data_IF_100432880176
#
_entry.id   IF_100432880176
#
_cell.length_a   1.000
_cell.length_b   1.000
_cell.length_c   1.000
_cell.angle_alpha   90.00
_cell.angle_beta   90.00
_cell.angle_gamma   90.00
#
_symmetry.space_group_name_H-M   'P 1'
#
loop_
_entity.id
_entity.type
_entity.pdbx_description
1 polymer ?
#
# COMPACT_ATOMS: atom_id res chain seq x y z
N UNK A 1 -9.08 3.13 40.89
CA UNK A 1 -8.54 2.24 40.01
C UNK A 1 -9.83 2.40 39.13
N UNK A 2 -10.16 3.64 37.69
CA UNK A 2 -10.45 3.22 36.78
C UNK A 2 -10.35 2.57 35.85
N UNK A 3 -10.85 1.24 35.33
CA UNK A 3 -10.64 0.58 34.04
C UNK A 3 -11.19 0.71 33.11
N UNK A 4 -10.30 1.13 32.33
CA UNK A 4 -10.94 1.86 30.84
C UNK A 4 -11.10 0.83 29.79
N UNK A 5 -12.19 0.37 29.30
CA UNK A 5 -12.08 -0.34 28.07
C UNK A 5 -11.97 0.31 26.93
N UNK A 6 -11.99 0.25 25.63
CA UNK A 6 -11.40 0.61 24.63
C UNK A 6 -12.62 0.16 23.38
N UNK A 7 -13.46 1.32 22.82
CA UNK A 7 -14.46 1.31 21.79
C UNK A 7 -14.14 2.39 20.93
N UNK A 8 -14.87 1.92 19.63
CA UNK A 8 -14.08 2.17 18.17
C UNK A 8 -14.76 3.37 17.48
N UNK A 9 -13.54 4.37 17.02
CA UNK A 9 -14.13 5.59 16.54
C UNK A 9 -14.19 5.82 14.46
N UNK A 10 -15.26 7.03 14.13
CA UNK A 10 -15.42 6.92 12.49
C UNK A 10 -14.22 7.71 11.85
N UNK A 11 -14.06 8.09 10.39
CA UNK A 11 -12.87 7.83 9.64
C UNK A 11 -12.25 9.85 9.88
N UNK A 12 -12.65 10.48 10.89
CA UNK A 12 -12.11 11.96 10.99
C UNK A 12 -11.98 12.33 12.04
N UNK A 13 -11.66 12.18 13.19
CA UNK A 13 -11.93 12.63 14.28
C UNK A 13 -11.51 11.71 15.57
N UNK A 14 -10.11 12.18 16.21
CA UNK A 14 -9.44 11.43 17.45
C UNK A 14 -10.64 11.96 18.91
N UNK A 15 -11.02 11.12 19.35
CA UNK A 15 -12.24 11.24 20.75
C UNK A 15 -12.17 10.71 21.53
N UNK A 16 -11.72 11.69 22.74
CA UNK A 16 -11.69 11.44 23.89
C UNK A 16 -12.44 11.90 24.78
N UNK A 17 -12.71 10.90 26.08
CA UNK A 17 -13.51 10.78 27.30
C UNK A 17 -14.66 11.81 28.09
N UNK A 18 -15.46 12.42 27.19
CA UNK A 18 -16.17 13.26 27.40
C UNK A 18 -17.35 13.64 26.36
N UNK A 19 -18.26 12.77 25.64
CA UNK A 19 -19.43 13.50 24.76
C UNK A 19 -20.65 12.35 25.11
N UNK A 20 -21.51 13.67 25.53
CA UNK A 20 -22.93 12.95 25.62
C UNK A 20 -23.54 12.31 24.16
N UNK A 21 -24.13 11.31 24.71
CA UNK A 21 -24.49 10.23 23.48
C UNK A 21 -25.50 11.12 22.55
N UNK A 22 -25.23 11.91 21.77
CA UNK A 22 -26.45 12.52 20.87
C UNK A 22 -26.62 11.37 20.14
N UNK A 23 -27.86 10.59 20.52
CA UNK A 23 -28.43 9.52 19.45
C UNK A 23 -29.07 9.95 18.03
N UNK A 24 -28.54 11.26 17.88
CA UNK A 24 -29.25 11.58 16.57
C UNK A 24 -28.27 11.99 15.64
N UNK A 25 -26.96 11.28 15.36
CA UNK A 25 -25.98 10.82 14.25
C UNK A 25 -25.61 9.24 14.31
N UNK A 26 -26.34 8.67 13.47
CA UNK A 26 -26.86 7.11 12.87
C UNK A 26 -25.42 6.86 12.13
N UNK A 27 -24.16 7.12 13.07
CA UNK A 27 -22.88 6.96 12.00
C UNK A 27 -22.50 5.84 12.57
N UNK A 28 -22.05 4.83 11.19
CA UNK A 28 -21.85 3.51 11.07
C UNK A 28 -19.91 3.42 11.77
N UNK A 29 -20.30 2.59 12.48
CA UNK A 29 -19.04 1.96 13.69
C UNK A 29 -18.56 1.27 13.13
N UNK A 30 -18.15 0.67 11.47
CA UNK A 30 -17.80 -0.16 10.87
C UNK A 30 -16.28 0.13 10.79
N UNK A 31 -16.12 1.85 10.20
CA UNK A 31 -14.83 1.88 9.79
C UNK A 31 -13.63 2.78 11.32
N UNK A 32 -13.91 2.30 12.27
CA UNK A 32 -13.30 2.56 13.50
C UNK A 32 -11.91 1.66 13.68
N UNK A 33 -11.08 2.34 14.18
CA UNK A 33 -10.10 1.43 14.41
C UNK A 33 -9.15 1.99 15.98
N UNK A 34 -8.83 1.17 16.28
CA UNK A 34 -7.44 1.49 17.68
C UNK A 34 -6.19 1.11 16.82
N UNK A 35 -5.49 2.19 17.47
CA UNK A 35 -3.71 2.53 17.34
C UNK A 35 -3.64 0.98 18.41
N UNK A 36 -2.50 0.83 17.32
CA UNK A 36 -1.60 -1.11 17.76
C UNK A 36 -0.51 -0.69 17.79
N UNK A 37 0.53 -1.55 18.20
CA UNK A 37 2.00 -2.15 18.04
C UNK A 37 2.08 -2.82 16.94
N UNK A 38 3.20 -3.11 16.78
CA UNK A 38 3.55 -3.94 15.30
C UNK A 38 3.35 -5.38 15.01
N UNK A 39 2.56 -5.80 16.28
CA UNK A 39 2.41 -7.18 16.85
C UNK A 39 1.10 -7.40 16.77
N UNK A 40 0.30 -6.09 16.30
CA UNK A 40 -1.38 -5.99 16.10
C UNK A 40 -1.73 -6.26 17.88
N UNK A 41 -1.04 -6.07 18.62
CA UNK A 41 -1.65 -5.59 20.37
C UNK A 41 -2.45 -4.35 20.25
N UNK A 42 -3.32 -4.02 20.46
CA UNK A 42 -3.77 -2.98 20.90
C UNK A 42 -3.34 -1.96 21.91
N UNK A 43 -3.49 -0.69 21.37
CA UNK A 43 -3.40 0.35 22.71
C UNK A 43 -4.72 1.10 22.72
N UNK A 44 -5.32 0.95 24.17
CA UNK A 44 -6.56 1.20 25.03
C UNK A 44 -6.35 2.26 25.59
N UNK A 45 -4.97 2.44 26.70
CA UNK A 45 -4.77 3.34 27.29
C UNK A 45 -4.33 4.66 26.19
N UNK A 46 -5.17 5.79 27.02
CA UNK A 46 -4.91 6.83 27.18
C UNK A 46 -3.54 7.41 26.72
N UNK A 47 -2.89 7.28 27.41
CA UNK A 47 -1.35 7.68 27.96
C UNK A 47 -0.21 7.34 26.68
N UNK A 48 -0.95 5.71 26.79
CA UNK A 48 0.16 5.04 25.69
C UNK A 48 0.10 5.55 24.25
N UNK A 49 -1.67 5.67 24.40
CA UNK A 49 -1.85 6.21 22.72
C UNK A 49 -1.44 7.45 22.56
N UNK A 50 -1.31 8.40 24.05
CA UNK A 50 -0.65 9.63 23.22
C UNK A 50 0.83 9.94 23.36
N UNK A 51 1.22 8.65 24.31
CA UNK A 51 2.75 8.04 23.89
C UNK A 51 3.31 8.22 22.54
N UNK A 52 2.39 7.36 21.79
CA UNK A 52 2.94 6.55 20.20
C UNK A 52 2.25 7.33 19.24
N UNK A 53 0.94 7.49 19.52
CA UNK A 53 0.50 7.90 18.36
C UNK A 53 0.46 9.22 18.23
N UNK A 54 0.36 10.00 19.74
CA UNK A 54 0.98 12.04 19.14
C UNK A 54 2.23 12.05 19.09
N UNK A 55 3.12 11.21 19.29
CA UNK A 55 4.31 11.70 18.69
C UNK A 55 4.49 12.60 17.28
N UNK A 56 5.00 13.64 17.05
CA UNK A 56 5.29 14.60 16.00
C UNK A 56 5.18 13.87 14.76
N UNK A 57 6.42 13.29 14.95
CA UNK A 57 6.49 12.52 13.23
C UNK A 57 5.59 11.19 13.43
N UNK A 58 5.11 10.17 13.66
CA UNK A 58 3.56 9.32 14.14
C UNK A 58 3.14 9.78 13.45
N UNK A 59 2.14 11.19 13.92
CA UNK A 59 1.06 11.87 13.71
C UNK A 59 1.17 12.18 12.45
N UNK A 60 2.11 12.91 11.87
CA UNK A 60 2.81 13.79 10.69
C UNK A 60 2.90 12.58 9.87
N UNK A 61 3.29 11.36 9.50
CA UNK A 61 3.30 10.14 8.89
C UNK A 61 1.78 9.83 8.82
N UNK A 62 1.25 9.48 9.46
CA UNK A 62 0.01 8.86 9.51
C UNK A 62 -0.76 9.78 8.72
N UNK A 63 -1.12 11.33 9.58
CA UNK A 63 -1.79 12.04 8.18
C UNK A 63 -1.39 12.23 6.54
N UNK A 64 0.21 12.77 6.80
CA UNK A 64 0.11 12.89 5.04
C UNK A 64 0.97 11.34 4.13
N UNK A 65 1.28 10.44 4.92
CA UNK A 65 2.22 9.27 4.31
C UNK A 65 1.24 8.26 4.35
N UNK A 66 0.51 7.96 5.11
CA UNK A 66 -0.40 6.90 5.68
C UNK A 66 -2.36 7.22 5.16
N UNK A 67 -2.59 8.68 4.92
CA UNK A 67 -3.39 8.82 4.04
C UNK A 67 -4.18 8.82 3.28
N UNK A 68 -5.23 8.49 2.09
CA UNK A 68 -5.33 7.86 0.58
C UNK A 68 -7.35 8.43 0.61
N UNK A 69 -6.92 9.39 -0.33
CA UNK A 69 -8.36 9.69 -0.69
C UNK A 69 -9.20 8.86 -2.08
N UNK A 70 -10.30 8.09 -1.89
CA UNK A 70 -10.35 7.18 -2.82
C UNK A 70 -11.13 7.87 -3.93
N UNK A 71 -11.81 7.09 -4.50
CA UNK A 71 -12.41 7.87 -6.22
C UNK A 71 -13.83 8.65 -5.61
N UNK A 72 -14.46 8.46 -4.89
CA UNK A 72 -15.53 9.32 -4.28
C UNK A 72 -15.03 11.11 -3.40
N UNK A 73 -13.31 10.43 -2.85
CA UNK A 73 -13.27 11.95 -2.41
C UNK A 73 -13.39 11.59 -0.77
N UNK A 74 -13.14 10.47 -0.56
CA UNK A 74 -13.18 9.65 0.92
C UNK A 74 -11.99 9.23 1.57
N UNK A 75 -11.35 10.16 2.65
CA UNK A 75 -10.43 10.08 3.04
C UNK A 75 -10.23 8.50 3.92
N UNK A 76 -9.15 7.80 3.47
CA UNK A 76 -9.00 6.44 3.97
C UNK A 76 -8.20 6.53 4.60
N UNK A 77 -7.70 6.73 6.27
CA UNK A 77 -6.79 6.29 6.89
C UNK A 77 -6.06 4.66 7.03
N UNK A 78 -4.96 4.77 6.94
CA UNK A 78 -4.43 2.94 6.90
C UNK A 78 -4.70 2.31 8.59
N UNK A 79 -4.63 1.48 8.87
CA UNK A 79 -4.91 0.62 10.16
C UNK A 79 -3.42 0.61 10.22
N UNK A 80 -3.35 0.60 11.49
CA UNK A 80 -1.65 0.23 11.65
C UNK A 80 -1.10 -1.28 11.10
N UNK A 81 -1.73 -2.23 11.46
CA UNK A 81 -1.16 -3.36 10.66
C UNK A 81 -1.13 -3.18 9.35
N UNK A 82 -1.43 -2.36 8.34
CA UNK A 82 -1.14 -1.83 7.24
C UNK A 82 -0.10 -0.93 7.06
N UNK A 83 0.03 0.34 7.96
CA UNK A 83 1.29 1.18 8.31
C UNK A 83 2.31 0.06 8.36
N UNK A 84 2.57 -0.67 9.12
CA UNK A 84 3.71 -1.78 9.77
C UNK A 84 4.06 -2.58 8.24
N UNK A 85 2.75 -2.92 8.19
CA UNK A 85 3.64 -3.75 6.50
C UNK A 85 4.25 -3.11 5.48
N UNK A 86 3.27 -1.78 5.22
CA UNK A 86 4.25 -0.39 3.92
C UNK A 86 5.43 -0.31 4.43
N UNK A 87 6.01 0.22 5.74
CA UNK A 87 6.95 0.36 6.83
C UNK A 87 7.83 -0.36 6.63
N UNK A 88 7.89 -2.01 6.65
CA UNK A 88 8.40 -2.94 6.45
C UNK A 88 9.04 -3.17 5.34
N UNK A 89 7.93 -3.14 4.28
CA UNK A 89 8.36 -3.27 2.90
C UNK A 89 9.49 -2.14 2.38
N UNK A 90 8.99 -0.97 2.57
CA UNK A 90 9.88 0.37 2.47
C UNK A 90 11.33 0.34 2.71
N UNK A 91 11.32 -0.13 4.22
CA UNK A 91 12.37 -0.79 4.93
C UNK A 91 13.06 -1.59 4.27
N UNK A 92 12.81 -2.23 4.04
CA UNK A 92 13.00 -3.82 3.30
C UNK A 92 13.79 -3.41 1.89
N UNK A 93 13.31 -2.41 1.01
CA UNK A 93 14.08 -2.05 -0.28
C UNK A 93 14.67 -1.31 0.06
N UNK A 94 15.02 -0.48 0.99
CA UNK A 94 15.93 0.38 1.48
C UNK A 94 17.60 -0.21 2.08
N UNK A 95 16.67 -1.04 2.49
CA UNK A 95 18.13 -2.30 3.39
C UNK A 95 18.65 -3.08 2.43
N UNK A 96 18.18 -3.95 1.12
CA UNK A 96 18.78 -4.80 0.20
C UNK A 96 19.08 -3.31 -0.90
N UNK A 97 19.06 -2.81 -1.11
CA UNK A 97 19.63 -1.58 -2.05
C UNK A 97 21.21 -0.88 -1.15
N UNK A 98 20.99 -1.16 -0.01
CA UNK A 98 22.22 -0.29 0.65
C UNK A 98 23.32 -1.41 0.60
N UNK A 99 22.85 -2.76 0.95
CA UNK A 99 23.45 -4.04 0.93
C UNK A 99 23.95 -4.30 -0.67
N UNK A 100 23.53 -3.92 -1.16
CA UNK A 100 23.86 -4.29 -2.65
C UNK A 100 22.99 -5.64 -2.82
N UNK A 101 22.51 -6.48 -2.65
CA UNK A 101 21.52 -7.21 -2.55
C UNK A 101 20.72 -7.38 -3.22
N UNK A 102 20.26 -7.47 -4.43
CA UNK A 102 18.87 -7.58 -5.26
C UNK A 102 18.59 -9.16 -6.32
N UNK A 103 17.55 -9.13 -6.80
CA UNK A 103 17.13 -10.57 -7.85
C UNK A 103 17.71 -12.00 -6.71
N UNK A 104 17.58 -11.66 -5.48
CA UNK A 104 17.51 -12.51 -4.17
C UNK A 104 16.24 -13.27 -3.66
N UNK A 105 15.98 -14.00 -3.15
CA UNK A 105 14.85 -14.38 -2.59
C UNK A 105 15.12 -13.58 -1.15
N UNK A 106 16.44 -13.33 -0.72
CA UNK A 106 16.86 -12.42 0.68
C UNK A 106 16.42 -10.78 0.35
N UNK A 107 16.60 -10.45 -1.16
CA UNK A 107 16.14 -9.07 -1.15
C UNK A 107 14.57 -8.82 -1.16
N UNK A 108 13.81 -9.62 -1.37
CA UNK A 108 12.27 -9.10 -1.13
C UNK A 108 11.81 -9.97 0.29
N UNK A 109 10.68 -10.13 0.21
CA UNK A 109 9.53 -10.63 1.12
C UNK A 109 8.15 -10.97 0.53
N UNK A 110 7.30 -11.22 1.43
CA UNK A 110 6.28 -11.27 1.23
C UNK A 110 5.48 -10.73 2.65
N UNK A 111 4.23 -10.28 2.41
CA UNK A 111 3.39 -9.50 3.43
C UNK A 111 1.71 -10.81 3.61
N UNK A 112 1.79 -11.14 4.66
CA UNK A 112 0.52 -12.21 4.40
C UNK A 112 -0.68 -11.69 5.11
N UNK A 113 -1.53 -11.07 4.60
CA UNK A 113 -3.11 -10.72 5.02
C UNK A 113 -3.77 -11.37 4.81
N UNK A 114 -4.93 -11.32 5.63
CA UNK A 114 -6.36 -11.83 5.21
C UNK A 114 -7.60 -11.08 4.60
N UNK A 115 -8.16 -12.03 3.84
CA UNK A 115 -8.89 -11.44 3.39
C UNK A 115 -10.32 -10.04 2.91
N UNK A 116 -10.25 -9.27 2.36
CA UNK A 116 -10.86 -8.01 3.02
C UNK A 116 -10.56 -7.16 4.29
N UNK A 117 -8.93 -7.26 4.62
CA UNK A 117 -8.82 -6.49 5.37
C UNK A 117 -7.79 -4.49 4.45
N UNK A 118 -8.06 -4.74 3.37
CA UNK A 118 -7.45 -3.64 2.54
C UNK A 118 -6.28 -4.21 2.22
N UNK A 119 -6.33 -5.36 1.78
CA UNK A 119 -5.02 -5.72 0.83
C UNK A 119 -4.76 -4.55 -0.48
N UNK A 120 -5.59 -4.36 -1.08
CA UNK A 120 -5.55 -3.48 -2.31
C UNK A 120 -4.85 -2.02 -1.97
N UNK A 121 -5.34 -1.66 -0.65
CA UNK A 121 -5.22 0.10 -0.63
C UNK A 121 -3.46 -0.17 0.32
N UNK A 122 -3.33 -1.19 0.89
CA UNK A 122 -1.84 -1.35 1.56
C UNK A 122 -1.06 -1.60 0.67
N UNK A 123 -1.10 -2.69 -0.77
CA UNK A 123 -0.27 -2.79 -1.75
C UNK A 123 0.42 -1.28 -2.02
N UNK A 124 -0.87 -0.83 -2.54
CA UNK A 124 -1.04 0.38 -3.53
C UNK A 124 -0.25 1.90 -2.96
N UNK A 125 -0.52 1.87 -1.92
CA UNK A 125 0.29 2.81 -0.59
C UNK A 125 1.74 2.44 -1.00
N UNK A 126 1.90 1.25 -0.73
CA UNK A 126 3.54 0.72 -0.62
C UNK A 126 4.30 0.94 -2.01
N UNK A 127 3.55 0.78 -3.13
CA UNK A 127 4.12 0.48 -4.30
C UNK A 127 4.20 2.67 -4.66
N UNK A 128 3.16 3.51 -4.11
CA UNK A 128 3.68 4.53 -3.98
C UNK A 128 4.72 5.28 -3.30
N UNK A 129 5.09 5.02 -2.64
CA UNK A 129 6.31 5.25 -1.27
C UNK A 129 6.97 4.35 -1.85
N UNK A 130 7.50 3.41 -2.52
CA UNK A 130 8.04 3.29 -3.30
C UNK A 130 9.02 3.93 -4.31
N UNK A 131 8.22 4.44 -5.20
CA UNK A 131 8.46 5.45 -6.05
C UNK A 131 8.98 6.59 -6.04
N UNK A 132 8.84 7.17 -4.60
CA UNK A 132 9.31 8.41 -4.49
C UNK A 132 10.66 8.06 -3.51
N UNK A 133 11.23 6.72 -4.08
CA UNK A 133 13.14 6.84 -3.31
C UNK A 133 13.31 6.77 -4.76
N UNK A 134 15.00 7.95 -4.86
CA UNK A 134 15.53 8.21 -6.22
C UNK A 134 16.02 7.38 -6.84
N UNK A 135 16.62 6.00 -6.30
CA UNK A 135 17.05 5.12 -6.57
C UNK A 135 16.27 3.91 -7.01
N UNK A 136 15.06 4.22 -7.08
CA UNK A 136 13.89 3.30 -7.93
C UNK A 136 13.37 4.13 -9.29
N UNK A 137 13.92 3.64 -9.95
CA UNK A 137 13.24 3.67 -11.50
C UNK A 137 11.84 3.36 -11.92
N UNK A 138 11.25 2.23 -11.47
CA UNK A 138 10.23 1.63 -11.99
C UNK A 138 9.74 0.48 -11.07
N UNK A 139 8.90 0.84 -10.65
CA UNK A 139 7.42 -0.07 -9.74
C UNK A 139 6.49 -0.93 -10.50
N UNK A 140 6.65 -2.38 -10.72
CA UNK A 140 5.54 -3.16 -11.54
C UNK A 140 5.09 -3.33 -10.39
N UNK A 141 3.64 -3.16 -10.38
CA UNK A 141 2.15 -3.61 -9.64
C UNK A 141 1.85 -4.75 -10.74
N UNK A 142 1.95 -5.75 -10.25
CA UNK A 142 1.22 -7.32 -10.94
C UNK A 142 0.15 -7.76 -10.51
N UNK A 143 -0.62 -7.72 -11.30
CA UNK A 143 -2.24 -8.43 -10.89
C UNK A 143 -2.34 -9.70 -11.53
N UNK A 144 -3.68 -10.64 -10.55
CA UNK A 144 -3.97 -11.51 -11.85
C UNK A 144 -5.07 -10.57 -12.19
N UNK A 145 -5.28 -11.14 -13.97
CA UNK A 145 -6.59 -10.36 -14.53
C UNK A 145 -7.91 -10.98 -13.87
N UNK A 146 -8.12 -11.71 -13.66
CA UNK A 146 -9.17 -12.40 -12.33
C UNK A 146 -9.29 -11.25 -11.63
N UNK A 147 -8.59 -11.04 -10.72
CA UNK A 147 -8.31 -10.39 -9.84
C UNK A 147 -8.58 -8.45 -10.10
N UNK A 148 -7.97 -8.59 -11.05
CA UNK A 148 -8.11 -7.75 -11.69
C UNK A 148 -9.67 -6.76 -11.49
N UNK A 149 -10.41 -6.58 -10.41
CA UNK A 149 -11.52 -5.50 -10.35
C UNK A 149 -11.46 -4.27 -10.84
N UNK A 150 -12.98 -3.99 -11.50
CA UNK A 150 -13.02 -2.65 -12.03
C UNK A 150 -12.28 -1.24 -10.99
N UNK A 151 -12.64 -1.72 -9.77
CA UNK A 151 -12.66 -0.98 -8.71
C UNK A 151 -11.29 -0.45 -8.44
N UNK A 152 -10.47 -1.74 -8.76
CA UNK A 152 -8.75 -1.63 -8.16
C UNK A 152 -8.55 -0.72 -9.60
N UNK A 153 -8.78 -0.98 -10.48
CA UNK A 153 -8.44 -0.10 -12.07
C UNK A 153 -8.60 1.01 -12.00
N UNK A 154 -9.91 1.78 -11.46
CA UNK A 154 -10.56 3.04 -11.32
C UNK A 154 -9.66 3.71 -10.00
N UNK A 155 -9.37 2.98 -8.96
CA UNK A 155 -8.15 3.69 -7.78
C UNK A 155 -7.13 3.94 -8.56
N UNK A 156 -6.72 3.11 -9.30
CA UNK A 156 -4.93 3.36 -9.81
C UNK A 156 -4.93 3.96 -11.11
N UNK A 157 -5.83 4.41 -11.73
CA UNK A 157 -5.97 5.09 -12.82
C UNK A 157 -6.47 6.54 -12.06
N UNK A 158 -7.06 7.25 -11.38
CA UNK A 158 -7.17 8.00 -10.64
C UNK A 158 -5.83 8.59 -10.08
N UNK A 159 -4.76 7.76 -9.18
CA UNK A 159 -3.83 7.87 -8.88
C UNK A 159 -2.64 8.37 -10.02
N UNK A 160 -2.43 7.39 -10.79
CA UNK A 160 -1.12 7.05 -11.86
C UNK A 160 -1.96 7.54 -13.59
N UNK A 161 -2.32 8.14 -13.15
CA UNK A 161 -3.42 8.14 -15.07
C UNK A 161 -2.27 8.15 -16.28
N UNK A 162 -2.41 6.90 -16.79
CA UNK A 162 -1.84 6.40 -17.92
C UNK A 162 -0.71 4.81 -17.46
N UNK A 163 -0.57 4.66 -15.85
CA UNK A 163 0.01 3.40 -15.29
C UNK A 163 -0.68 1.88 -15.54
N UNK A 164 -1.84 2.10 -15.66
CA UNK A 164 -3.10 1.64 -15.67
C UNK A 164 -3.48 1.84 -17.71
N UNK A 165 -2.59 1.11 -18.36
CA UNK A 165 -2.96 0.61 -19.27
C UNK A 165 -3.17 -0.77 -19.36
N UNK A 166 -4.17 -1.25 -19.52
CA UNK A 166 -4.83 -2.41 -19.95
C UNK A 166 -4.37 -2.89 -21.11
N UNK A 167 -3.00 -3.11 -21.89
CA UNK A 167 -2.38 -3.63 -22.33
C UNK A 167 -2.19 -4.82 -22.31
N UNK A 168 -3.40 -5.55 -23.55
CA UNK A 168 -3.56 -6.88 -23.43
C UNK A 168 -2.34 -7.84 -24.04
N UNK A 169 -1.12 -6.64 -24.61
CA UNK A 169 -0.45 -7.09 -25.85
C UNK A 169 1.65 -6.40 -25.17
N UNK A 170 2.48 -7.62 -25.29
CA UNK A 170 3.69 -7.10 -25.21
C UNK A 170 4.14 -6.19 -25.60
N UNK A 171 4.00 -5.68 -26.62
CA UNK A 171 3.82 -4.29 -27.03
C UNK A 171 3.81 -3.50 -26.40
N UNK A 172 2.43 -2.99 -25.56
CA UNK A 172 1.57 -2.23 -24.73
C UNK A 172 2.85 -2.14 -23.65
N UNK A 173 2.91 -2.77 -22.90
CA UNK A 173 3.58 -3.21 -21.67
C UNK A 173 4.93 -2.71 -21.96
N UNK A 174 6.12 -2.68 -23.27
CA UNK A 174 7.05 -2.29 -23.63
C UNK A 174 6.83 -0.65 -23.52
N UNK A 175 6.26 -0.47 -24.37
CA UNK A 175 5.90 1.24 -24.53
C UNK A 175 5.69 2.08 -22.94
N UNK A 176 5.09 1.37 -22.09
CA UNK A 176 5.21 1.91 -20.41
C UNK A 176 6.38 1.94 -19.63
N UNK A 177 7.02 0.91 -20.00
CA UNK A 177 8.47 0.27 -19.71
C UNK A 177 9.26 1.78 -20.16
N UNK A 178 9.09 2.42 -21.24
CA UNK A 178 10.10 3.03 -22.15
C UNK A 178 9.77 4.63 -22.01
N UNK A 179 8.43 4.78 -21.43
CA UNK A 179 8.33 6.17 -20.79
C UNK A 179 8.75 6.67 -19.72
N UNK A 180 9.57 7.83 -19.43
CA UNK A 180 10.01 8.41 -18.75
C UNK A 180 9.03 9.01 -16.97
N UNK A 181 8.13 9.07 -17.89
CA UNK A 181 7.23 10.18 -17.06
C UNK A 181 6.34 8.82 -15.24
N UNK A 182 5.83 7.55 -16.05
CA UNK A 182 5.62 6.99 -15.07
C UNK A 182 6.27 6.01 -14.31
N UNK A 183 6.61 6.17 -12.94
CA UNK A 183 6.93 5.09 -12.12
C UNK A 183 6.53 3.78 -11.86
N UNK A 184 5.00 3.52 -11.84
CA UNK A 184 4.06 2.68 -11.66
C UNK A 184 3.79 1.95 -12.88
N UNK A 185 3.94 0.87 -13.16
CA UNK A 185 3.26 0.09 -14.33
C UNK A 185 2.43 -1.01 -13.92
N UNK A 186 1.04 -1.19 -14.62
CA UNK A 186 0.20 -2.42 -13.63
C UNK A 186 -0.09 -3.12 -14.96
N UNK A 187 0.76 -4.25 -14.74
CA UNK A 187 0.53 -5.41 -16.12
C UNK A 187 -0.36 -6.48 -15.37
N UNK A 188 -1.01 -7.23 -16.26
CA UNK A 188 -1.81 -8.38 -15.58
C UNK A 188 -0.12 -9.51 -16.18
N UNK A 189 -0.56 -10.54 -14.79
CA UNK A 189 0.62 -11.32 -14.52
C UNK A 189 0.98 -11.78 -15.62
N UNK A 190 -0.08 -12.27 -16.70
CA UNK A 190 -0.14 -13.00 -18.28
C UNK A 190 0.59 -12.46 -19.09
N UNK A 191 0.64 -11.52 -19.32
CA UNK A 191 1.70 -10.33 -20.13
C UNK A 191 3.12 -10.04 -19.28
N UNK A 192 3.15 -9.42 -17.79
CA UNK A 192 4.46 -9.65 -17.27
C UNK A 192 5.23 -10.83 -17.54
N UNK A 193 4.66 -12.15 -17.36
CA UNK A 193 5.56 -13.50 -17.93
C UNK A 193 5.98 -13.59 -19.05
N UNK A 194 4.78 -13.39 -19.75
CA UNK A 194 5.64 -13.51 -21.81
C UNK A 194 6.46 -12.43 -22.16
N UNK A 195 6.45 -10.88 -21.20
CA UNK A 195 6.71 -10.07 -21.67
C UNK A 195 8.57 -10.49 -21.21
N UNK A 196 8.49 -11.25 -20.06
CA UNK A 196 9.92 -11.12 -19.15
C UNK A 196 10.64 -12.54 -20.41
N UNK A 197 10.00 -13.33 -20.80
CA UNK A 197 10.72 -14.45 -20.99
C UNK A 197 11.65 -14.37 -22.50
N UNK A 198 11.02 -13.43 -22.66
CA UNK A 198 11.87 -12.46 -24.94
C UNK A 198 11.19 -13.84 -26.02
N UNK A 199 9.98 -14.46 -25.62
CA UNK A 199 9.78 -15.13 -26.78
C UNK A 199 9.56 -14.32 -28.67
N UNK A 200 9.55 -12.68 -28.39
CA UNK A 200 9.23 -12.17 -29.81
C UNK A 200 10.65 -11.67 -29.82
N UNK A 201 11.53 -11.83 -31.30
CA UNK A 201 12.47 -11.16 -31.79
C UNK A 201 12.51 -9.42 -31.02
N UNK A 202 13.47 -9.66 -30.37
CA UNK A 202 13.83 -8.42 -29.85
C UNK A 202 14.68 -8.76 -28.65
N UNK A 203 16.22 -7.89 -27.99
CA UNK A 203 16.68 -8.65 -27.08
C UNK A 203 15.93 -8.63 -25.94
N UNK A 204 16.02 -9.44 -24.65
CA UNK A 204 15.62 -9.54 -23.43
C UNK A 204 15.83 -7.67 -23.15
N UNK A 205 15.20 -7.56 -21.98
CA UNK A 205 14.94 -6.63 -21.27
C UNK A 205 15.84 -6.48 -20.17
N UNK A 206 17.10 -6.12 -20.79
CA UNK A 206 18.32 -6.31 -20.34
C UNK A 206 18.70 -5.06 -18.97
N UNK A 207 17.79 -4.57 -18.59
CA UNK A 207 17.81 -3.56 -17.38
C UNK A 207 16.73 -3.69 -16.57
N UNK A 208 15.38 -4.80 -17.00
CA UNK A 208 14.32 -4.42 -15.39
C UNK A 208 15.04 -5.42 -14.67
N UNK A 209 15.69 -4.76 -13.97
CA UNK A 209 16.11 -5.34 -12.40
C UNK A 209 15.02 -5.28 -11.65
N UNK A 210 14.63 -6.10 -11.49
CA UNK A 210 13.31 -6.35 -10.52
C UNK A 210 14.01 -5.97 -8.88
N UNK A 211 13.55 -5.24 -8.33
CA UNK A 211 14.28 -5.15 -6.95
C UNK A 211 12.95 -5.21 -6.24
N UNK A 212 12.49 -6.75 -5.71
CA UNK A 212 11.14 -6.06 -4.69
C UNK A 212 9.78 -7.31 -5.91
N UNK A 213 9.67 -8.03 -5.79
CA UNK A 213 8.60 -9.19 -5.75
C UNK A 213 7.80 -8.78 -4.64
N UNK A 214 6.09 -8.03 -4.83
CA UNK A 214 5.62 -7.70 -3.85
C UNK A 214 4.34 -9.57 -4.44
N UNK A 215 4.67 -10.05 -3.93
CA UNK A 215 3.39 -11.03 -3.72
C UNK A 215 2.20 -11.51 -2.87
N UNK A 216 1.19 -10.57 -3.31
CA UNK A 216 0.36 -10.70 -2.89
C UNK A 216 -0.50 -11.98 -2.71
N UNK A 217 -0.24 -13.19 -2.05
CA UNK A 217 -0.85 -14.31 -1.99
C UNK A 217 -1.98 -14.34 -1.45
N UNK A 218 -3.42 -15.02 -2.02
CA UNK A 218 -4.20 -14.86 -1.51
C UNK A 218 -4.12 -16.11 -0.47
#
# INVERSE_FOLDING_TARGET
MTTYNTIAELQNFIVLDSYTKLSQVGEQLDFTMNWAKADNMLIKDLKDFTATFFQKNTLLQVLLSYAVFDTSDTLLIMRPYQIAATERLIWKIRSSYQAKVWSTPEAGGYIWHTTGSGKTLTSFKAARLATQLDFIDKVFFVVDRKDLDFQTMKEYQRFSPDSVNGSESTAGLKRNIEKDDNKIIVPPTTIFVTGSDGSEKGKPLKNLRLTGTMWCLR
#
